data_IF_568646001492
#
_entry.id   IF_568646001492
#
_cell.length_a   1.000
_cell.length_b   1.000
_cell.length_c   1.000
_cell.angle_alpha   90.00
_cell.angle_beta   90.00
_cell.angle_gamma   90.00
#
_symmetry.space_group_name_H-M   'P 1'
#
loop_
_entity.id
_entity.type
_entity.pdbx_description
1 polymer ?
#
# COMPACT_ATOMS: atom_id res chain seq x y z
N UNK A 1 -5.69 9.95 -4.61
CA UNK A 1 -4.74 8.35 -5.81
C UNK A 1 -3.78 8.47 -4.72
N UNK A 2 -3.02 7.19 -4.52
CA UNK A 2 -1.35 7.50 -3.89
C UNK A 2 -0.63 6.75 -5.00
N UNK A 3 0.67 7.55 -5.27
CA UNK A 3 1.66 7.24 -6.27
C UNK A 3 2.76 5.87 -5.28
N UNK A 4 2.91 4.59 -5.83
CA UNK A 4 3.77 4.15 -5.18
C UNK A 4 5.13 3.93 -6.00
N UNK A 5 6.30 4.23 -5.38
CA UNK A 5 7.34 3.56 -6.18
C UNK A 5 8.30 2.80 -5.52
N UNK A 6 8.87 1.51 -6.57
CA UNK A 6 9.73 0.88 -5.42
C UNK A 6 10.59 0.03 -6.53
N UNK A 7 11.51 -1.07 -6.49
CA UNK A 7 12.46 -1.36 -7.07
C UNK A 7 12.48 -2.67 -6.71
N UNK A 8 12.62 -3.94 -7.68
CA UNK A 8 12.56 -5.33 -7.27
C UNK A 8 14.14 -5.60 -6.96
N UNK A 9 14.65 -7.10 -6.61
CA UNK A 9 15.75 -6.68 -6.27
C UNK A 9 17.11 -6.76 -7.07
N UNK A 10 16.96 -6.85 -8.42
CA UNK A 10 18.08 -6.90 -9.77
C UNK A 10 17.83 -5.70 -10.00
N UNK A 11 16.75 -5.04 -10.30
CA UNK A 11 16.32 -3.96 -11.16
C UNK A 11 16.87 -2.52 -10.71
N UNK A 12 17.60 -1.99 -12.13
CA UNK A 12 18.27 -1.12 -12.09
C UNK A 12 17.40 0.18 -12.19
N UNK A 13 16.17 -0.23 -12.40
CA UNK A 13 14.66 1.01 -12.17
C UNK A 13 13.72 1.00 -11.61
N UNK A 14 13.65 2.03 -11.01
CA UNK A 14 12.23 2.28 -10.41
C UNK A 14 11.34 1.96 -11.25
N UNK A 15 10.60 1.24 -10.19
CA UNK A 15 8.80 0.78 -10.92
C UNK A 15 7.77 2.19 -10.38
N UNK A 16 6.70 2.19 -11.37
CA UNK A 16 5.56 2.65 -10.19
C UNK A 16 4.33 1.64 -10.17
N UNK A 17 3.44 2.38 -9.38
CA UNK A 17 2.24 1.82 -8.89
C UNK A 17 1.84 2.49 -8.49
N UNK A 18 -0.12 2.50 -8.38
CA UNK A 18 -1.46 3.37 -7.20
C UNK A 18 -1.58 2.36 -5.68
N UNK A 19 -1.91 3.14 -4.92
CA UNK A 19 -2.22 2.46 -4.29
C UNK A 19 -3.58 3.40 -3.30
N UNK A 20 -4.42 2.53 -2.30
CA UNK A 20 -5.35 3.64 -1.45
C UNK A 20 -5.21 3.06 -0.15
N UNK A 21 -5.70 4.13 0.79
CA UNK A 21 -5.84 3.62 2.19
C UNK A 21 -7.01 2.97 2.37
N UNK A 22 -6.63 1.93 3.15
CA UNK A 22 -7.53 1.05 3.64
C UNK A 22 -7.85 1.36 5.31
N UNK A 23 -9.10 1.56 6.01
CA UNK A 23 -9.01 1.26 7.43
C UNK A 23 -9.71 -0.29 8.02
N UNK A 24 -8.24 -0.81 8.77
CA UNK A 24 -8.73 -2.29 8.94
C UNK A 24 -8.46 -2.01 10.87
N UNK A 25 -9.28 -2.70 11.27
CA UNK A 25 -9.37 -2.48 13.18
C UNK A 25 -9.09 -1.30 13.85
N UNK A 26 -9.34 0.30 12.96
CA UNK A 26 -8.98 1.55 13.53
C UNK A 26 -7.62 1.69 13.00
N UNK A 27 -7.05 0.99 12.25
CA UNK A 27 -5.45 1.18 11.58
C UNK A 27 -5.74 1.66 10.24
N UNK A 28 -5.12 2.65 9.97
CA UNK A 28 -4.57 2.83 8.33
C UNK A 28 -3.83 1.78 7.72
N UNK A 29 -4.07 1.74 6.51
CA UNK A 29 -3.12 1.09 5.63
C UNK A 29 -2.92 1.35 4.47
N UNK A 30 -2.18 0.92 3.66
CA UNK A 30 -2.33 0.89 1.79
C UNK A 30 -2.95 -0.58 1.38
N UNK A 31 -3.63 -0.31 0.63
CA UNK A 31 -4.24 -1.16 -0.56
C UNK A 31 -3.45 -0.93 -1.93
N UNK A 32 -2.99 -2.22 -2.47
CA UNK A 32 -2.02 -2.03 -3.81
C UNK A 32 -1.99 -3.99 -3.96
N UNK A 33 -1.75 -3.62 -5.33
CA UNK A 33 -1.48 -5.01 -6.30
C UNK A 33 -0.35 -5.76 -5.64
N UNK A 34 0.02 -7.32 -5.18
CA UNK A 34 1.42 -7.95 -4.42
C UNK A 34 2.16 -7.76 -5.23
N UNK A 35 2.11 -7.89 -6.62
CA UNK A 35 3.79 -8.10 -7.68
C UNK A 35 4.01 -6.40 -7.47
N UNK A 36 3.10 -5.38 -6.92
CA UNK A 36 4.02 -3.77 -6.81
C UNK A 36 4.61 -4.21 -5.74
N UNK A 37 5.22 -4.89 -5.04
CA UNK A 37 5.73 -4.97 -3.40
C UNK A 37 6.73 -6.43 -3.49
N UNK A 38 6.03 -7.44 -3.88
CA UNK A 38 6.66 -8.23 -3.68
C UNK A 38 7.43 -9.02 -5.50
N UNK A 39 8.12 -9.67 -5.36
CA UNK A 39 8.62 -10.50 -6.61
C UNK A 39 8.73 -11.58 -6.08
N UNK A 40 7.90 -12.19 -6.71
CA UNK A 40 7.49 -13.91 -6.83
C UNK A 40 8.59 -14.78 -7.66
N UNK A 41 9.61 -14.79 -8.29
CA UNK A 41 10.47 -15.26 -9.03
C UNK A 41 11.49 -15.06 -8.00
N UNK A 42 12.15 -13.93 -6.78
CA UNK A 42 12.79 -14.10 -5.90
C UNK A 42 12.36 -14.45 -4.54
N UNK A 43 11.08 -14.43 -4.41
CA UNK A 43 10.60 -14.86 -2.76
C UNK A 43 10.98 -13.76 -2.46
N UNK A 44 10.95 -12.15 -2.44
CA UNK A 44 11.75 -11.30 -1.84
C UNK A 44 10.58 -10.14 -1.68
N UNK A 45 10.11 -9.73 -0.70
CA UNK A 45 9.40 -8.13 -0.60
C UNK A 45 10.62 -7.03 -1.60
N UNK A 46 9.80 -6.28 -2.33
CA UNK A 46 10.45 -4.87 -2.97
C UNK A 46 11.27 -4.10 -2.41
N UNK A 47 12.21 -3.09 -2.71
CA UNK A 47 13.41 -2.72 -1.95
C UNK A 47 12.98 -1.12 -2.14
N UNK A 48 13.36 -0.68 -1.41
CA UNK A 48 12.92 0.87 -1.02
C UNK A 48 11.00 1.49 -1.56
N UNK A 49 10.21 0.94 -0.85
CA UNK A 49 8.98 1.34 -1.14
C UNK A 49 8.28 2.19 -0.82
N UNK A 50 8.37 3.69 -1.38
CA UNK A 50 7.91 4.91 -1.04
C UNK A 50 6.70 5.05 -1.73
N UNK A 51 5.60 5.63 -0.73
CA UNK A 51 4.28 6.26 -1.23
C UNK A 51 4.43 7.50 -1.17
N UNK A 52 3.77 8.55 -2.68
CA UNK A 52 3.62 10.06 -2.77
C UNK A 52 2.50 9.95 -2.71
N UNK A 53 1.92 11.19 -1.90
CA UNK A 53 0.39 11.53 -2.04
C UNK A 53 0.25 13.31 -1.85
N UNK A 54 -0.50 13.59 -3.05
CA UNK A 54 -0.73 15.01 -3.42
C UNK A 54 -1.82 15.51 -2.34
N UNK A 55 -1.48 16.09 -1.61
CA UNK A 55 -2.91 17.00 -0.52
C UNK A 55 -3.06 18.58 -0.70
N UNK A 56 -3.70 19.28 -1.15
CA UNK A 56 -3.43 20.71 -1.34
C UNK A 56 -2.38 21.71 -1.59
N UNK A 57 -2.01 20.96 -2.83
CA UNK A 57 -1.01 21.29 -3.78
C UNK A 57 0.50 20.99 -3.03
N UNK A 58 0.73 19.82 -1.81
CA UNK A 58 2.04 19.90 -1.02
C UNK A 58 1.64 18.32 -1.27
N UNK A 59 3.35 17.74 -1.19
CA UNK A 59 3.13 16.21 -1.62
C UNK A 59 4.07 15.69 -0.52
N UNK A 60 3.56 14.91 -0.43
CA UNK A 60 3.82 14.13 1.45
C UNK A 60 4.50 12.70 0.89
N UNK A 61 5.48 12.53 1.53
CA UNK A 61 6.23 11.45 1.16
C UNK A 61 5.93 10.19 2.80
N UNK A 62 5.83 8.89 2.11
CA UNK A 62 6.25 8.06 3.18
C UNK A 62 6.40 6.71 2.80
N UNK A 63 7.28 5.65 4.04
CA UNK A 63 7.77 4.88 3.57
C UNK A 63 6.60 3.63 3.56
N UNK A 64 6.69 2.32 3.31
CA UNK A 64 6.91 1.08 3.42
C UNK A 64 7.35 0.59 4.43
N UNK A 65 6.52 -0.14 5.54
CA UNK A 65 7.37 -0.67 7.06
C UNK A 65 7.19 -2.16 7.15
N UNK A 66 5.79 -2.46 6.35
CA UNK A 66 5.46 -4.12 6.67
C UNK A 66 4.67 -4.40 5.34
N UNK A 67 4.55 -5.36 4.96
CA UNK A 67 4.03 -5.30 3.58
C UNK A 67 3.22 -7.37 3.93
N UNK A 68 1.71 -7.58 3.68
CA UNK A 68 1.20 -8.74 3.81
C UNK A 68 0.69 -9.26 2.60
N UNK A 69 1.10 -10.64 1.92
CA UNK A 69 0.19 -10.96 0.96
C UNK A 69 -0.25 -11.71 0.70
N UNK A 70 -1.48 -12.64 0.24
CA UNK A 70 -1.71 -13.93 0.43
C UNK A 70 -0.65 -15.08 -0.33
N UNK A 71 -0.70 -15.68 0.89
CA UNK A 71 0.54 -17.68 0.29
C UNK A 71 0.50 -17.79 -0.96
N UNK A 72 -0.98 -17.92 -1.46
CA UNK A 72 -1.41 -18.16 -2.56
C UNK A 72 -0.55 -17.69 -3.67
N UNK A 73 -0.58 -16.14 -3.28
CA UNK A 73 -0.06 -15.59 -4.33
C UNK A 73 1.41 -15.70 -4.51
N UNK A 74 2.08 -15.77 -3.05
CA UNK A 74 3.74 -15.87 -2.75
C UNK A 74 4.24 -16.97 -3.83
N UNK A 75 3.44 -18.21 -3.61
CA UNK A 75 4.05 -19.59 -3.78
C UNK A 75 3.53 -20.19 -5.44
N UNK A 76 2.24 -19.44 -5.53
CA UNK A 76 2.05 -20.00 -7.19
C UNK A 76 1.54 -18.49 -7.92
N UNK A 77 1.91 -17.38 -7.85
CA UNK A 77 1.84 -16.44 -8.61
C UNK A 77 -0.05 -16.32 -9.28
N UNK A 78 -1.26 -16.96 -8.79
CA UNK A 78 -2.44 -16.64 -8.74
C UNK A 78 -3.07 -15.74 -8.98
N UNK A 79 -3.28 -14.68 -10.26
CA UNK A 79 -3.37 -13.66 -10.25
C UNK A 79 -4.93 -12.99 -9.08
N UNK A 80 -5.70 -13.97 -9.15
CA UNK A 80 -6.92 -13.78 -8.06
C UNK A 80 -6.89 -13.47 -6.76
N UNK A 81 -5.38 -13.34 -6.27
CA UNK A 81 -4.69 -13.36 -4.83
C UNK A 81 -3.81 -12.34 -5.11
N UNK A 82 -3.67 -11.38 -6.55
CA UNK A 82 -2.46 -10.15 -6.76
C UNK A 82 -3.26 -9.14 -5.44
N UNK A 83 -3.11 -9.10 -4.05
CA UNK A 83 -3.35 -8.20 -3.72
C UNK A 83 -2.24 -8.08 -2.36
N UNK A 84 -1.80 -6.66 -1.70
CA UNK A 84 -1.22 -6.69 -0.77
C UNK A 84 -2.02 -5.78 0.26
N UNK A 85 -1.65 -5.55 1.42
CA UNK A 85 -1.99 -4.70 2.35
C UNK A 85 -0.28 -4.41 3.06
N UNK A 86 -0.20 -2.70 3.31
CA UNK A 86 0.71 -2.54 3.83
C UNK A 86 0.74 -1.63 4.48
N UNK A 87 1.72 -1.90 5.90
CA UNK A 87 1.44 -0.47 6.85
C UNK A 87 2.66 0.18 6.22
N UNK A 88 2.84 1.76 6.66
CA UNK A 88 3.64 2.45 6.37
C UNK A 88 3.74 3.82 7.46
N UNK A 89 4.69 4.66 7.55
CA UNK A 89 4.44 5.86 8.16
C UNK A 89 5.17 6.95 7.11
N UNK A 90 4.37 8.39 7.78
CA UNK A 90 4.85 9.04 6.63
C UNK A 90 6.17 9.64 7.03
N UNK A 91 6.98 10.39 6.16
CA UNK A 91 8.78 11.31 6.62
C UNK A 91 8.16 12.29 7.50
N UNK A 92 6.73 13.58 7.47
CA UNK A 92 6.60 14.21 8.23
C UNK A 92 5.70 13.80 9.18
N UNK A 93 5.35 14.60 10.11
CA UNK A 93 4.27 14.13 11.30
C UNK A 93 3.19 14.53 10.29
N UNK A 94 2.83 14.23 9.20
CA UNK A 94 1.33 14.34 8.64
C UNK A 94 0.09 13.42 9.06
N UNK A 95 -0.74 13.65 9.29
CA UNK A 95 -1.79 12.74 9.36
C UNK A 95 -2.85 13.03 8.11
N UNK A 96 -2.82 12.26 7.33
CA UNK A 96 -3.69 12.09 6.37
C UNK A 96 -5.52 12.14 6.65
N UNK A 97 -5.88 13.01 6.93
CA UNK A 97 -7.68 13.37 7.55
C UNK A 97 -7.84 12.47 8.77
N UNK A 98 -8.33 12.79 10.02
CA UNK A 98 -9.05 12.34 10.59
C UNK A 98 -10.48 12.86 10.13
N UNK A 99 -11.03 11.52 9.37
CA UNK A 99 -12.54 11.92 9.15
C UNK A 99 -13.12 11.04 10.41
N UNK A 100 -13.73 11.98 10.68
CA UNK A 100 -14.83 10.91 11.77
C UNK A 100 -15.67 10.18 10.40
N UNK A 101 -15.56 9.11 10.52
CA UNK A 101 -16.46 8.41 9.62
C UNK A 101 -17.90 8.12 10.23
N UNK A 102 -19.04 8.94 10.68
CA UNK A 102 -20.59 8.61 11.34
C UNK A 102 -20.76 8.21 10.42
N UNK A 103 -20.63 6.73 10.19
CA UNK A 103 -21.64 5.67 9.63
C UNK A 103 -22.48 5.60 10.43
N UNK A 104 -24.09 6.51 10.63
CA UNK A 104 -24.61 5.92 10.94
C UNK A 104 -25.42 5.09 10.24
N UNK A 105 -25.15 3.53 10.60
CA UNK A 105 -26.44 2.63 9.77
C UNK A 105 -27.75 2.86 10.09
N UNK A 106 -28.26 2.71 8.80
CA UNK A 106 -29.82 3.44 9.25
C UNK A 106 -30.33 2.12 8.97
N UNK A 107 -30.93 1.42 10.02
CA UNK A 107 -31.66 0.02 10.35
C UNK A 107 -31.96 -0.07 9.30
N UNK A 108 -31.94 -1.44 8.64
CA UNK A 108 -32.64 -2.02 7.75
C UNK A 108 -34.08 -2.15 8.34
N UNK A 109 -34.83 -1.48 7.64
CA UNK A 109 -36.53 -2.02 7.77
C UNK A 109 -37.33 -2.63 6.82
#
# INVERSE_FOLDING_TARGET
>A
MIKITFMNSDDTHRHFASANFVQIAGKKYLATAAHCVFDPLKQEISKDIRMKLRVNGKTEIGIVTGVSIDNRWKEQGLLRFDNAICSFKFESNFEPFAVETAFNYLPET
#
